data_IF_678043525226
#
_entry.id   IF_678043525226
#
_cell.length_a   1.000
_cell.length_b   1.000
_cell.length_c   1.000
_cell.angle_alpha   90.00
_cell.angle_beta   90.00
_cell.angle_gamma   90.00
#
_symmetry.space_group_name_H-M   'P 1'
#
loop_
_entity.id
_entity.type
_entity.pdbx_description
1 polymer ?
#
# COMPACT_ATOMS: atom_id res chain seq x y z
N UNK A 1 -4.85 29.05 4.20
CA UNK A 1 -4.80 27.99 4.53
C UNK A 1 -4.86 26.53 4.04
N UNK A 2 -5.69 26.95 2.46
CA UNK A 2 -6.75 26.11 1.91
C UNK A 2 -5.78 25.24 0.56
N UNK A 3 -4.65 25.81 0.11
CA UNK A 3 -4.03 25.49 -0.99
C UNK A 3 -3.16 23.76 -0.64
N UNK A 4 -2.49 23.97 0.82
CA UNK A 4 -2.20 23.48 1.25
C UNK A 4 -2.79 21.40 1.16
N UNK A 5 -4.37 21.90 1.89
CA UNK A 5 -4.97 20.71 2.17
C UNK A 5 -5.49 20.15 0.82
N UNK A 6 -5.63 20.71 -0.10
CA UNK A 6 -6.30 20.38 -1.39
C UNK A 6 -4.92 19.39 -2.70
N UNK A 7 -3.71 19.87 -2.14
CA UNK A 7 -2.72 18.81 -2.47
C UNK A 7 -2.57 17.56 -1.95
N UNK A 8 -2.62 17.80 -0.71
CA UNK A 8 -2.49 16.61 0.24
C UNK A 8 -3.67 15.49 0.19
N UNK A 9 -4.83 16.20 -0.53
CA UNK A 9 -6.27 15.20 -0.69
C UNK A 9 -5.98 14.53 -2.56
N UNK A 10 -5.24 15.61 -3.32
CA UNK A 10 -5.14 15.26 -4.39
C UNK A 10 -3.51 13.77 -3.95
N UNK A 11 -2.90 14.08 -3.50
CA UNK A 11 -1.39 13.09 -2.90
C UNK A 11 -2.04 11.64 -2.58
N UNK A 12 -3.04 11.62 -1.57
CA UNK A 12 -4.03 11.00 -0.98
C UNK A 12 -4.79 10.16 -1.86
N UNK A 13 -5.71 10.74 -2.98
CA UNK A 13 -6.42 9.86 -3.78
C UNK A 13 -5.49 9.37 -5.05
N UNK A 14 -4.33 9.98 -4.97
CA UNK A 14 -3.15 9.10 -6.42
C UNK A 14 -2.89 8.18 -5.79
N UNK A 15 -2.54 8.32 -4.43
CA UNK A 15 -1.79 7.14 -3.83
C UNK A 15 -2.58 5.71 -3.39
N UNK A 16 -4.57 6.02 -3.22
CA UNK A 16 -5.24 5.25 -2.52
C UNK A 16 -5.62 4.39 -4.04
N UNK A 17 -5.65 5.17 -5.59
CA UNK A 17 -5.91 4.65 -6.63
C UNK A 17 -4.63 3.81 -7.12
N UNK A 18 -3.21 4.22 -7.07
CA UNK A 18 -1.95 2.99 -7.06
C UNK A 18 -1.80 1.62 -5.97
N UNK A 19 -2.60 1.75 -5.18
CA UNK A 19 -2.33 1.01 -4.02
C UNK A 19 -3.89 -0.09 -4.09
N UNK A 20 -4.68 0.11 -5.61
CA UNK A 20 -5.74 -0.58 -5.98
C UNK A 20 -5.35 -0.89 -6.49
N UNK A 21 -4.54 -0.99 -8.06
CA UNK A 21 -4.01 -1.23 -9.10
C UNK A 21 -3.11 -2.17 -8.46
N UNK A 22 -2.27 -1.65 -7.66
CA UNK A 22 -1.13 -2.80 -7.11
C UNK A 22 -1.63 -4.05 -6.17
N UNK A 23 -2.87 -4.18 -5.72
CA UNK A 23 -3.74 -4.65 -4.98
C UNK A 23 -3.85 -6.09 -6.19
N UNK A 24 -4.62 -5.54 -7.12
CA UNK A 24 -5.04 -5.88 -8.06
C UNK A 24 -4.22 -7.05 -8.55
N UNK A 25 -3.39 -6.09 -9.27
CA UNK A 25 -1.74 -6.46 -9.65
C UNK A 25 -1.58 -8.35 -9.11
N UNK A 26 -1.36 -7.67 -7.82
CA UNK A 26 -1.01 -8.73 -6.99
C UNK A 26 -1.90 -9.89 -6.56
N UNK A 27 -3.24 -9.66 -6.85
CA UNK A 27 -4.29 -10.69 -6.61
C UNK A 27 -3.86 -11.73 -7.72
N UNK A 28 -3.32 -10.88 -9.14
CA UNK A 28 -3.49 -11.67 -10.27
C UNK A 28 -2.04 -12.54 -10.19
N UNK A 29 -1.43 -12.48 -9.26
CA UNK A 29 0.00 -13.36 -9.40
C UNK A 29 -0.60 -14.44 -8.87
N UNK A 30 0.10 -15.89 -9.58
CA UNK A 30 -0.02 -16.94 -8.67
C UNK A 30 0.86 -17.12 -7.38
N UNK A 31 -0.10 -17.92 -6.39
CA UNK A 31 0.86 -17.78 -4.84
C UNK A 31 2.10 -17.75 -4.80
N UNK A 32 2.79 -19.15 -5.29
CA UNK A 32 4.21 -19.02 -4.98
C UNK A 32 5.07 -17.50 -5.52
N UNK A 33 4.67 -16.47 -6.43
CA UNK A 33 4.86 -14.88 -6.85
C UNK A 33 4.63 -14.16 -5.81
N UNK A 34 3.10 -14.78 -5.28
CA UNK A 34 2.50 -13.59 -4.47
C UNK A 34 3.35 -13.90 -2.99
N UNK A 35 3.56 -15.04 -2.66
CA UNK A 35 5.12 -15.28 -1.54
C UNK A 35 6.54 -14.60 -1.76
N UNK A 36 6.91 -14.86 -2.63
CA UNK A 36 8.05 -14.31 -3.20
C UNK A 36 8.30 -12.67 -3.00
N UNK A 37 7.02 -12.15 -3.80
CA UNK A 37 6.70 -10.74 -3.23
C UNK A 37 6.34 -10.29 -1.80
N UNK A 38 5.84 -10.50 -1.31
CA UNK A 38 5.90 -10.53 0.06
C UNK A 38 7.05 -10.88 0.76
N UNK A 39 8.07 -11.84 0.59
CA UNK A 39 9.22 -12.13 0.96
C UNK A 39 10.02 -10.93 0.60
N UNK A 40 10.04 -10.35 -0.44
CA UNK A 40 11.10 -8.83 -0.81
C UNK A 40 10.30 -7.81 -0.09
N UNK A 41 9.20 -7.70 0.06
CA UNK A 41 8.36 -6.39 0.82
C UNK A 41 9.11 -6.46 2.61
N UNK A 42 8.53 -7.83 3.14
CA UNK A 42 9.31 -8.02 4.53
C UNK A 42 11.26 -7.62 4.63
N UNK A 43 11.81 -8.38 3.44
CA UNK A 43 12.96 -7.79 3.70
C UNK A 43 13.35 -6.57 3.52
N UNK A 44 12.85 -5.77 2.85
CA UNK A 44 13.06 -4.20 2.92
C UNK A 44 12.78 -3.76 4.11
N UNK A 45 11.42 -3.94 4.81
CA UNK A 45 11.11 -3.28 5.76
C UNK A 45 11.65 -4.26 6.95
N UNK A 46 12.38 -5.61 7.14
CA UNK A 46 13.09 -5.93 7.94
C UNK A 46 14.27 -5.18 8.77
N UNK A 47 15.00 -4.02 7.84
CA UNK A 47 15.57 -2.61 8.57
C UNK A 47 15.11 -1.56 8.96
N UNK A 48 13.26 -1.60 9.53
CA UNK A 48 12.71 -1.00 9.87
C UNK A 48 12.10 -1.80 11.11
N UNK A 49 12.02 -3.29 11.55
CA UNK A 49 11.84 -3.69 12.66
C UNK A 49 10.02 -3.91 12.35
N UNK A 50 10.10 -4.08 11.00
CA UNK A 50 8.68 -4.16 10.70
C UNK A 50 8.40 -5.62 10.01
N UNK A 51 7.58 -6.75 10.43
CA UNK A 51 7.25 -7.48 9.63
C UNK A 51 5.53 -7.32 9.15
N UNK A 52 5.12 -7.33 7.83
CA UNK A 52 3.95 -6.53 7.51
C UNK A 52 3.36 -7.46 5.84
N UNK A 53 2.00 -7.51 6.24
CA UNK A 53 1.55 -8.58 5.20
C UNK A 53 0.79 -7.29 4.52
N UNK A 54 0.44 -8.09 3.23
CA UNK A 54 -0.22 -7.09 2.34
C UNK A 54 -1.30 -6.70 2.90
N UNK A 55 -2.82 -7.28 3.78
CA UNK A 55 -3.07 -6.53 4.53
C UNK A 55 -2.84 -5.59 5.16
N UNK A 56 -1.71 -5.39 5.51
CA UNK A 56 -1.41 -4.00 6.82
C UNK A 56 -1.27 -2.79 6.08
N UNK A 57 -0.67 -3.43 4.78
CA UNK A 57 -0.23 -2.26 3.51
C UNK A 57 -2.05 -1.59 3.21
N UNK A 58 -2.44 -2.35 2.47
CA UNK A 58 -3.76 -2.03 2.29
C UNK A 58 -4.79 -1.59 2.96
N UNK A 59 -4.35 -1.67 4.37
CA UNK A 59 -4.91 -0.98 5.45
C UNK A 59 -4.81 -0.18 6.04
N UNK A 60 -3.42 0.28 5.93
CA UNK A 60 -2.95 1.68 5.78
C UNK A 60 -3.14 2.58 4.86
N UNK A 61 -2.74 1.95 3.37
CA UNK A 61 -3.10 2.28 2.70
C UNK A 61 -4.82 3.51 2.13
N UNK A 62 -5.90 2.43 2.58
CA UNK A 62 -7.08 2.76 2.50
C UNK A 62 -8.48 2.73 3.64
N UNK A 63 -7.70 2.50 4.96
CA UNK A 63 -8.66 2.90 6.22
C UNK A 63 -8.37 4.61 6.48
N UNK A 64 -7.24 5.77 5.64
CA UNK A 64 -7.15 6.91 6.15
C UNK A 64 -8.46 7.27 5.19
N UNK A 65 -8.97 7.20 5.27
CA UNK A 65 -10.04 7.94 3.76
C UNK A 65 -11.57 8.03 4.12
N UNK A 66 -12.21 7.72 5.26
CA UNK A 66 -13.31 7.79 6.08
C UNK A 66 -13.14 8.62 7.59
N UNK A 67 -13.41 9.65 6.91
CA UNK A 67 -14.18 10.67 7.98
C UNK A 67 -14.86 11.72 6.95
#
# INVERSE_FOLDING_TARGET
MTADQGQYEKFMAKLSKSGLELQKDFSRLSPENQKRFMQEVNQRLKCFGHAVTITDILQSLFRGTSC
#
